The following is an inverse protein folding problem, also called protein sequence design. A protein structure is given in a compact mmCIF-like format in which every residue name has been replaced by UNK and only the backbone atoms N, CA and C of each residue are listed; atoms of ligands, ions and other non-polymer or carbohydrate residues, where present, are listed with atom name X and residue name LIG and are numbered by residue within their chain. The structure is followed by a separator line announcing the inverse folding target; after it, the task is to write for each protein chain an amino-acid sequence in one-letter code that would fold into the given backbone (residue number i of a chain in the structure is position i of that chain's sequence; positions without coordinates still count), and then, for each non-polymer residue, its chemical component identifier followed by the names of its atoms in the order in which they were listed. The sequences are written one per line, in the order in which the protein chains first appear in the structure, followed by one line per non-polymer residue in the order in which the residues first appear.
data_IF_490281122657
#
_entry.id   IF_490281122657
#
_cell.length_a   1.000
_cell.length_b   1.000
_cell.length_c   1.000
_cell.angle_alpha   90.00
_cell.angle_beta   90.00
_cell.angle_gamma   90.00
#
_symmetry.space_group_name_H-M   'P 1'
#
loop_
_entity.id
_entity.type
_entity.pdbx_description
1 polymer ?
#
# COMPACT_ATOMS: atom_id res chain seq x y z
N UNK A 1 41.63 -55.75 -28.74
CA UNK A 1 40.18 -56.08 -27.57
C UNK A 1 39.86 -54.93 -27.10
N UNK A 2 41.51 -54.08 -26.01
CA UNK A 2 41.32 -53.23 -25.19
C UNK A 2 40.77 -51.91 -25.97
N UNK A 3 40.85 -51.77 -27.24
CA UNK A 3 40.19 -50.55 -27.73
C UNK A 3 38.67 -50.86 -27.97
N UNK A 4 38.16 -51.12 -28.08
CA UNK A 4 37.17 -51.84 -28.44
C UNK A 4 35.98 -51.12 -26.83
N UNK A 5 36.92 -51.49 -25.89
CA UNK A 5 35.81 -51.45 -24.61
C UNK A 5 36.26 -50.31 -24.08
N UNK A 6 37.43 -49.38 -24.92
CA UNK A 6 37.70 -48.36 -24.01
C UNK A 6 36.76 -47.45 -24.85
N UNK A 7 36.32 -47.50 -26.17
CA UNK A 7 35.14 -46.52 -26.75
C UNK A 7 33.63 -47.12 -26.60
N UNK A 8 33.72 -48.25 -26.23
CA UNK A 8 32.11 -48.42 -25.40
C UNK A 8 31.74 -47.68 -24.12
N UNK A 9 32.94 -47.70 -23.07
CA UNK A 9 32.96 -46.81 -22.24
C UNK A 9 32.61 -45.55 -22.37
N UNK A 10 33.47 -44.60 -23.25
CA UNK A 10 33.34 -43.56 -23.49
C UNK A 10 31.88 -43.16 -23.93
N UNK A 11 31.19 -43.91 -24.85
CA UNK A 11 29.89 -43.87 -25.93
C UNK A 11 28.86 -43.67 -24.16
N UNK A 12 29.08 -44.71 -23.45
CA UNK A 12 28.44 -44.99 -22.41
C UNK A 12 28.12 -43.63 -21.62
N UNK A 13 29.08 -43.22 -21.33
CA UNK A 13 29.77 -42.01 -20.28
C UNK A 13 29.12 -40.69 -20.68
N UNK A 14 29.68 -40.56 -22.10
CA UNK A 14 28.46 -39.50 -22.75
C UNK A 14 27.20 -39.43 -22.79
N UNK A 15 26.31 -40.63 -23.16
CA UNK A 15 25.36 -40.74 -22.77
C UNK A 15 24.74 -41.02 -21.23
N UNK A 16 25.22 -41.22 -20.45
CA UNK A 16 25.28 -40.38 -18.92
C UNK A 16 25.28 -39.24 -18.65
N UNK A 17 25.90 -38.60 -19.48
CA UNK A 17 26.12 -37.14 -18.98
C UNK A 17 25.15 -36.23 -19.31
N UNK A 18 24.58 -36.70 -20.77
CA UNK A 18 23.79 -36.26 -21.71
C UNK A 18 21.94 -36.11 -20.50
N UNK A 19 21.51 -37.18 -20.01
CA UNK A 19 20.75 -37.94 -19.54
C UNK A 19 20.17 -37.06 -18.10
N UNK A 20 21.81 -36.87 -17.53
CA UNK A 20 21.67 -36.31 -15.74
C UNK A 20 21.77 -34.74 -16.10
N UNK A 21 22.25 -34.14 -17.45
CA UNK A 21 21.82 -32.60 -17.88
C UNK A 21 20.61 -31.81 -18.20
N UNK A 22 20.01 -33.22 -18.56
CA UNK A 22 18.73 -32.78 -19.18
C UNK A 22 17.84 -33.21 -18.21
N UNK A 23 17.87 -33.96 -17.15
CA UNK A 23 17.29 -34.21 -15.94
C UNK A 23 17.19 -33.12 -15.06
N UNK A 24 18.55 -32.56 -14.95
CA UNK A 24 19.22 -31.38 -14.09
C UNK A 24 18.53 -30.07 -14.48
N UNK A 25 18.44 -29.81 -15.87
CA UNK A 25 17.99 -28.81 -16.22
C UNK A 25 16.44 -28.61 -16.28
N UNK A 26 16.17 -29.70 -16.18
CA UNK A 26 14.15 -29.84 -16.33
C UNK A 26 13.97 -29.52 -14.58
N UNK A 27 14.67 -29.99 -13.74
CA UNK A 27 14.64 -30.25 -12.06
C UNK A 27 14.66 -28.86 -11.92
N UNK A 28 15.77 -28.29 -12.28
CA UNK A 28 15.78 -26.83 -11.65
C UNK A 28 14.89 -25.94 -12.56
N UNK A 29 14.30 -26.02 -13.76
CA UNK A 29 13.51 -25.35 -14.08
C UNK A 29 11.66 -25.32 -13.84
N UNK A 30 11.49 -26.62 -13.25
CA UNK A 30 10.22 -26.89 -12.22
C UNK A 30 10.88 -26.58 -10.55
N UNK A 31 12.10 -26.39 -10.17
CA UNK A 31 12.12 -25.85 -8.98
C UNK A 31 12.25 -24.20 -8.69
N UNK A 32 12.72 -23.68 -9.58
CA UNK A 32 12.73 -22.27 -9.29
C UNK A 32 11.17 -22.04 -9.50
N UNK A 33 10.16 -22.10 -9.91
CA UNK A 33 8.53 -21.53 -9.75
C UNK A 33 8.41 -22.26 -8.08
N UNK A 34 8.71 -23.29 -7.80
CA UNK A 34 8.50 -23.45 -6.14
C UNK A 34 9.28 -22.67 -5.39
N UNK A 35 10.31 -21.89 -5.41
CA UNK A 35 11.00 -20.98 -4.36
C UNK A 35 11.03 -19.86 -5.02
N UNK A 36 10.15 -19.57 -5.83
CA UNK A 36 9.48 -17.91 -6.78
C UNK A 36 8.66 -17.91 -5.55
N UNK A 37 7.93 -18.87 -5.71
CA UNK A 37 6.15 -18.90 -5.23
C UNK A 37 6.12 -18.81 -3.45
N UNK A 38 7.19 -19.59 -2.95
CA UNK A 38 7.16 -19.21 -1.53
C UNK A 38 8.58 -18.22 -0.99
N UNK A 39 9.18 -17.36 -1.43
CA UNK A 39 9.67 -16.08 -1.24
C UNK A 39 8.35 -15.33 -1.07
N UNK A 40 8.15 -15.30 -2.66
CA UNK A 40 6.75 -14.06 -2.43
C UNK A 40 5.29 -14.48 -1.43
N UNK A 41 5.55 -15.27 -0.98
CA UNK A 41 4.63 -15.81 0.72
C UNK A 41 4.77 -15.60 1.71
N UNK A 42 6.07 -15.45 1.52
CA UNK A 42 7.40 -15.46 2.67
C UNK A 42 6.68 -13.09 2.93
N UNK A 43 7.31 -13.01 1.90
CA UNK A 43 6.97 -11.32 1.44
C UNK A 43 6.04 -10.46 1.89
N UNK A 44 4.61 -11.56 1.57
CA UNK A 44 3.53 -11.11 1.40
C UNK A 44 3.24 -11.60 3.13
N UNK A 45 3.66 -12.59 4.05
CA UNK A 45 3.24 -12.78 5.25
C UNK A 45 4.28 -11.46 6.46
N UNK A 46 5.59 -10.89 5.72
CA UNK A 46 5.64 -10.13 6.74
C UNK A 46 5.43 -8.63 6.53
N UNK A 47 4.78 -8.17 4.86
CA UNK A 47 4.22 -7.17 5.21
C UNK A 47 2.92 -6.88 4.78
N UNK A 48 2.21 -7.83 4.74
CA UNK A 48 0.61 -8.26 4.69
C UNK A 48 -0.09 -7.36 6.22
N UNK A 49 -0.10 -7.56 7.38
CA UNK A 49 0.11 -7.37 8.66
C UNK A 49 0.22 -6.09 8.78
N UNK A 50 1.31 -5.13 8.53
CA UNK A 50 1.51 -3.59 8.91
C UNK A 50 0.62 -3.10 7.57
N UNK A 51 0.55 -3.53 6.49
CA UNK A 51 -0.09 -2.75 5.45
C UNK A 51 -1.47 -2.99 5.46
N UNK A 52 -2.22 -4.27 6.57
CA UNK A 52 -3.43 -4.47 6.96
C UNK A 52 -4.08 -3.04 8.43
N UNK A 53 -2.91 -3.33 9.22
CA UNK A 53 -2.63 -1.97 10.26
C UNK A 53 -3.15 -0.46 9.88
N UNK A 54 -2.48 -0.30 8.69
CA UNK A 54 -2.32 1.18 8.21
C UNK A 54 -3.57 1.41 7.20
N UNK A 55 -3.84 0.43 6.41
CA UNK A 55 -5.55 0.51 6.06
C UNK A 55 -6.72 0.84 6.57
N UNK A 56 -6.59 -0.56 7.94
CA UNK A 56 -7.81 -0.09 8.81
C UNK A 56 -8.29 1.62 9.88
N UNK A 57 -6.68 1.89 9.96
CA UNK A 57 -6.08 3.20 10.80
C UNK A 57 -6.94 3.97 9.82
N UNK A 58 -6.25 4.12 8.36
CA UNK A 58 -6.96 5.23 7.70
C UNK A 58 -8.31 4.97 6.56
N UNK A 59 -9.15 3.81 6.92
CA UNK A 59 -10.24 3.51 6.35
C UNK A 59 -11.11 4.13 7.67
N UNK A 60 -10.50 3.54 8.80
CA UNK A 60 -11.35 4.57 9.62
C UNK A 60 -11.29 5.63 9.96
N UNK A 61 -10.42 6.49 9.98
CA UNK A 61 -9.98 8.23 10.18
C UNK A 61 -10.92 8.80 8.65
N UNK A 62 -10.94 8.21 7.09
CA UNK A 62 -11.89 8.33 6.43
C UNK A 62 -13.14 8.26 6.63
N UNK A 63 -13.90 6.88 7.67
CA UNK A 63 -15.48 6.97 7.51
C UNK A 63 -15.83 8.04 8.66
N UNK A 64 -15.10 8.52 9.78
CA UNK A 64 -15.15 9.89 10.19
C UNK A 64 -15.12 10.85 9.84
N UNK A 65 -14.66 11.37 8.74
CA UNK A 65 -15.10 12.23 8.02
C UNK A 65 -15.84 12.11 6.72
N UNK A 66 -16.20 11.36 6.17
CA UNK A 66 -17.53 10.54 5.50
C UNK A 66 -19.13 10.51 6.08
N UNK A 67 -18.96 9.69 6.80
CA UNK A 67 -20.42 9.00 7.50
C UNK A 67 -20.28 9.60 8.74
N UNK A 68 -19.19 9.54 9.75
CA UNK A 68 -19.61 9.66 11.33
C UNK A 68 -19.97 11.30 11.22
N UNK A 69 -19.10 12.26 10.81
CA UNK A 69 -19.40 13.85 10.95
C UNK A 69 -18.85 14.30 12.23
N UNK A 70 -18.34 13.23 13.32
CA UNK A 70 -17.88 13.87 14.40
C UNK A 70 -16.65 14.35 14.44
N UNK A 71 -15.99 13.90 13.89
CA UNK A 71 -14.31 15.15 13.35
C UNK A 71 -14.68 16.12 12.91
N UNK A 72 -15.32 16.48 11.84
CA UNK A 72 -15.55 17.46 11.21
C UNK A 72 -16.20 19.04 12.25
N UNK A 73 -17.41 18.35 12.67
CA UNK A 73 -17.89 18.98 14.35
C UNK A 73 -16.83 19.93 14.78
N UNK A 74 -15.78 18.32 15.50
CA UNK A 74 -14.84 18.68 16.59
C UNK A 74 -13.49 20.15 15.62
N UNK A 75 -13.37 19.64 14.34
CA UNK A 75 -13.11 20.85 13.51
C UNK A 75 -13.25 22.45 12.94
N UNK A 76 -14.44 22.10 13.43
CA UNK A 76 -14.94 23.31 12.98
C UNK A 76 -15.28 24.51 14.48
N UNK A 77 -15.20 23.44 15.46
CA UNK A 77 -15.97 24.40 16.88
C UNK A 77 -14.54 24.38 17.85
N UNK A 78 -13.67 23.56 17.72
CA UNK A 78 -12.23 23.42 18.60
C UNK A 78 -10.75 23.83 18.19
N UNK A 79 -10.52 25.47 17.99
CA UNK A 79 -9.55 25.30 17.47
C UNK A 79 -8.01 24.59 17.89
N UNK A 80 -8.10 24.51 19.11
CA UNK A 80 -6.91 23.65 19.93
C UNK A 80 -6.68 22.12 19.24
N UNK A 81 -7.83 21.13 18.88
CA UNK A 81 -7.87 20.37 18.73
C UNK A 81 -7.79 20.48 16.90
N UNK A 82 -8.27 20.98 16.57
CA UNK A 82 -8.06 20.97 15.00
C UNK A 82 -6.95 20.91 14.05
N UNK A 83 -5.88 21.07 14.83
CA UNK A 83 -4.34 20.93 14.32
C UNK A 83 -3.61 19.58 14.32
N UNK A 84 -4.24 19.12 15.67
CA UNK A 84 -3.77 17.91 16.21
C UNK A 84 -4.67 16.70 15.37
N UNK A 85 -6.30 16.72 15.06
CA UNK A 85 -6.33 16.00 14.19
C UNK A 85 -6.34 15.98 12.78
N UNK A 86 -6.18 17.16 12.38
CA UNK A 86 -5.49 17.55 10.74
C UNK A 86 -4.40 17.19 10.69
N UNK A 87 -3.42 17.44 11.55
CA UNK A 87 -1.61 16.49 11.42
C UNK A 87 -1.70 14.68 11.49
N UNK A 88 -2.22 14.72 12.47
CA UNK A 88 -2.52 13.11 12.76
C UNK A 88 -3.59 12.48 11.68
N UNK A 89 -4.18 13.06 10.77
CA UNK A 89 -4.84 12.21 9.36
C UNK A 89 -3.99 12.42 8.26
N UNK A 90 -3.11 13.43 7.83
CA UNK A 90 -1.76 13.34 7.27
C UNK A 90 -0.78 12.08 7.83
N UNK A 91 -0.72 11.84 8.94
CA UNK A 91 -0.06 10.84 9.21
C UNK A 91 -0.62 9.69 8.75
N UNK A 92 -2.12 9.08 9.37
CA UNK A 92 -2.10 7.93 8.61
C UNK A 92 -2.25 7.84 7.47
N UNK A 93 -2.35 8.90 6.47
CA UNK A 93 -2.32 8.84 5.14
C UNK A 93 -0.56 8.63 4.36
N UNK A 94 -0.23 9.07 5.29
CA UNK A 94 1.24 9.23 4.59
C UNK A 94 1.68 7.63 5.39
N UNK A 95 1.16 7.10 6.37
CA UNK A 95 1.95 5.60 7.08
C UNK A 95 1.20 4.80 5.84
N UNK A 96 0.14 4.69 5.37
CA UNK A 96 -0.55 3.91 4.40
C UNK A 96 0.12 4.14 2.92
N UNK A 97 0.91 5.27 2.69
CA UNK A 97 1.62 5.50 1.28
C UNK A 97 3.01 5.04 1.56
N UNK A 98 3.35 5.32 2.70
CA UNK A 98 4.48 4.42 3.04
C UNK A 98 4.81 3.11 3.02
N UNK A 99 4.00 2.14 3.40
CA UNK A 99 3.33 0.81 3.59
C UNK A 99 3.42 0.39 2.15
N UNK A 100 2.83 1.36 1.09
CA UNK A 100 2.65 0.63 -0.63
C UNK A 100 4.19 0.94 -0.92
N UNK A 101 5.20 2.53 -0.37
CA UNK A 101 6.46 2.19 -1.37
C UNK A 101 7.47 1.00 -0.69
N UNK A 102 7.00 0.86 0.26
CA UNK A 102 8.00 -0.36 0.74
C UNK A 102 7.41 -2.03 0.07
N UNK A 103 6.29 -1.89 -0.11
CA UNK A 103 5.87 -2.98 -0.90
C UNK A 103 6.00 -2.91 -2.28
N UNK A 104 5.74 -1.68 -2.61
CA UNK A 104 6.22 -1.70 -4.06
C UNK A 104 7.91 -1.95 -4.27
N UNK A 105 8.49 -1.35 -3.21
CA UNK A 105 10.16 -1.51 -3.04
C UNK A 105 10.31 -3.36 -3.44
N UNK A 106 10.10 -3.90 -2.30
CA UNK A 106 10.11 -5.19 -2.09
C UNK A 106 9.00 -6.57 -3.43
N UNK A 107 8.54 -5.77 -4.06
CA UNK A 107 7.26 -6.57 -5.03
C UNK A 107 8.08 -6.67 -6.17
N UNK A 108 9.19 -6.42 -6.25
CA UNK A 108 9.92 -6.53 -7.55
C UNK A 108 10.35 -8.30 -7.48
N UNK A 109 9.77 -8.83 -6.03
CA UNK A 109 9.88 -10.11 -6.25
C UNK A 109 8.75 -11.10 -6.45
N UNK A 110 7.32 -9.82 -6.27
CA UNK A 110 6.39 -10.53 -6.03
C UNK A 110 5.62 -10.45 -7.49
N UNK A 111 6.32 -10.71 -8.92
CA UNK A 111 5.66 -10.33 -10.11
C UNK A 111 5.83 -11.72 -10.42
N UNK A 112 6.60 -12.78 -9.65
CA UNK A 112 6.62 -14.07 -10.61
C UNK A 112 5.51 -14.82 -10.00
N UNK A 113 4.83 -14.65 -9.51
CA UNK A 113 3.19 -15.64 -8.57
C UNK A 113 2.58 -15.31 -9.67
N UNK A 114 1.56 -16.14 -10.91
CA UNK A 114 0.72 -16.06 -11.49
C UNK A 114 -0.98 -15.99 -10.98
N UNK A 115 -0.52 -15.87 -9.43
CA UNK A 115 -1.71 -16.17 -8.15
C UNK A 115 -2.58 -14.89 -8.42
N UNK A 116 -3.85 -15.39 -8.62
CA UNK A 116 -5.13 -14.51 -9.11
C UNK A 116 -5.36 -13.30 -7.76
N UNK A 117 -4.89 -13.66 -6.49
CA UNK A 117 -4.69 -12.76 -5.07
C UNK A 117 -4.25 -11.77 -5.43
N UNK A 118 -2.85 -11.93 -5.96
CA UNK A 118 -1.82 -11.29 -6.11
C UNK A 118 -2.21 -10.03 -7.30
N UNK A 119 -2.67 -10.46 -7.98
CA UNK A 119 -3.45 -9.45 -9.02
C UNK A 119 -4.32 -8.44 -8.43
N UNK A 120 -5.15 -9.07 -7.56
CA UNK A 120 -6.77 -8.45 -6.87
C UNK A 120 -5.74 -7.12 -6.11
N UNK A 121 -4.53 -8.10 -5.66
CA UNK A 121 -4.65 -6.75 -4.25
C UNK A 121 -3.53 -5.49 -5.44
N UNK A 122 -2.70 -6.01 -6.34
CA UNK A 122 -2.13 -4.94 -7.28
C UNK A 122 -3.06 -4.41 -7.91
N UNK A 123 -4.34 -4.68 -8.11
CA UNK A 123 -5.86 -3.75 -8.77
C UNK A 123 -6.14 -2.62 -8.03
N UNK A 124 -6.44 -3.26 -6.67
CA UNK A 124 -6.94 -2.31 -5.31
C UNK A 124 -6.32 -1.44 -5.31
N UNK A 125 -4.97 -1.66 -4.93
CA UNK A 125 -3.04 -0.61 -4.51
C UNK A 125 -3.40 0.62 -5.37
N UNK A 126 -3.70 -0.04 -6.74
CA UNK A 126 -3.91 0.61 -8.21
C UNK A 126 -4.86 1.63 -8.15
N UNK A 127 -5.76 1.20 -7.93
CA UNK A 127 -7.61 1.80 -7.73
C UNK A 127 -6.98 2.85 -6.69
N UNK A 128 -6.57 2.46 -5.71
CA UNK A 128 -6.50 3.87 -4.31
C UNK A 128 -5.43 5.13 -4.91
N UNK A 129 -4.50 4.43 -5.68
CA UNK A 129 -3.81 5.41 -6.19
C UNK A 129 -4.02 6.47 -7.22
N UNK A 130 -4.94 5.79 -8.50
CA UNK A 130 -5.57 6.63 -9.40
C UNK A 130 -6.74 7.48 -8.46
N UNK A 131 -7.21 6.93 -7.84
CA UNK A 131 -8.34 7.99 -7.23
C UNK A 131 -7.88 9.03 -6.22
N UNK A 132 -6.67 8.92 -5.58
CA UNK A 132 -6.31 9.53 -5.15
C UNK A 132 -5.53 10.97 -5.99
N UNK A 133 -4.94 10.32 -6.92
CA UNK A 133 -4.67 11.03 -7.97
C UNK A 133 -5.34 12.22 -8.58
N UNK A 134 -6.48 12.23 -8.55
CA UNK A 134 -7.95 12.60 -9.28
C UNK A 134 -8.36 12.59 -10.90
N UNK A 135 -8.28 11.35 -10.69
CA UNK A 135 -9.56 11.22 -11.86
C UNK A 135 -11.38 11.13 -11.61
N UNK A 136 -11.71 12.39 -12.29
CA UNK A 136 -13.19 12.34 -12.27
C UNK A 136 -13.32 13.62 -13.58
N UNK A 137 -14.24 12.69 -14.44
CA UNK A 137 -15.10 13.39 -15.85
C UNK A 137 -15.67 14.68 -15.75
N UNK A 138 -16.57 14.79 -14.81
CA UNK A 138 -17.57 15.41 -14.09
C UNK A 138 -17.34 16.54 -13.48
N UNK A 139 -16.93 16.75 -13.11
CA UNK A 139 -16.33 18.07 -11.97
C UNK A 139 -15.44 18.80 -12.41
N UNK A 140 -15.30 20.44 -12.42
CA UNK A 140 -14.30 21.35 -12.14
C UNK A 140 -13.63 21.16 -11.41
N UNK A 141 -13.95 21.06 -9.84
CA UNK A 141 -12.77 21.24 -8.78
C UNK A 141 -13.28 19.68 -7.98
N UNK A 142 -12.19 18.98 -7.52
CA UNK A 142 -12.03 17.70 -7.12
C UNK A 142 -11.53 17.80 -5.70
N UNK A 143 -12.04 17.78 -4.92
CA UNK A 143 -11.72 17.84 -3.56
C UNK A 143 -10.46 16.95 -2.71
N UNK A 144 -9.91 16.97 -2.09
CA UNK A 144 -8.22 16.11 -1.07
C UNK A 144 -8.11 15.36 -2.68
N UNK A 145 -7.51 16.05 -3.18
CA UNK A 145 -6.43 15.61 -4.26
C UNK A 145 -4.78 14.96 -3.93
N UNK A 146 -3.98 14.00 -4.18
CA UNK A 146 -2.60 13.71 -3.72
C UNK A 146 -1.74 13.48 -5.00
N UNK A 147 -1.12 14.22 -5.68
CA UNK A 147 -0.71 13.52 -7.26
C UNK A 147 0.24 12.78 -6.87
N UNK A 148 0.35 11.90 -7.97
CA UNK A 148 1.62 10.45 -8.18
C UNK A 148 2.78 11.14 -7.54
N UNK A 149 3.36 12.15 -7.32
CA UNK A 149 4.59 12.66 -7.08
C UNK A 149 4.48 13.27 -5.57
N UNK A 150 3.67 13.59 -5.28
CA UNK A 150 3.30 13.59 -3.36
C UNK A 150 3.08 12.31 -3.01
N UNK A 151 2.39 11.44 -3.37
CA UNK A 151 2.30 10.20 -2.81
C UNK A 151 3.12 9.43 -2.85
N UNK A 152 4.11 9.48 -3.70
CA UNK A 152 5.53 8.84 -3.76
C UNK A 152 6.81 9.43 -3.08
N UNK A 153 6.81 10.67 -2.71
CA UNK A 153 7.51 11.66 -2.00
C UNK A 153 6.73 11.32 -0.48
N UNK A 154 6.26 11.49 -0.06
CA UNK A 154 5.59 11.19 1.26
C UNK A 154 5.84 9.67 1.33
N UNK A 155 5.76 8.76 0.79
CA UNK A 155 5.95 7.11 1.32
C UNK A 155 7.70 7.32 1.14
N UNK A 156 8.12 7.73 0.46
CA UNK A 156 9.32 8.09 0.57
C UNK A 156 10.17 8.44 2.00
N UNK A 157 9.41 9.60 2.14
CA UNK A 157 10.53 10.43 3.24
C UNK A 157 9.81 9.53 4.95
N UNK A 158 8.28 9.05 4.92
CA UNK A 158 7.59 8.27 5.97
C UNK A 158 8.69 6.98 6.34
N UNK A 159 9.55 6.04 5.32
CA UNK A 159 9.85 4.98 5.01
C UNK A 159 12.00 5.46 5.72
N UNK A 160 11.90 3.98 6.46
CA UNK A 160 12.98 3.96 7.30
C UNK A 160 13.94 2.70 7.44
N UNK A 161 14.98 2.57 6.83
CA UNK A 161 15.56 1.67 7.41
C UNK A 161 15.99 1.31 8.83
N UNK A 162 15.58 0.19 9.39
CA UNK A 162 15.85 -0.29 10.69
C UNK A 162 16.01 -1.79 11.02
N UNK A 163 17.08 -2.27 11.14
CA UNK A 163 17.43 -3.49 11.59
C UNK A 163 17.43 -4.34 10.28
N UNK A 164 17.73 -3.49 9.02
CA UNK A 164 17.89 -4.18 7.74
C UNK A 164 16.83 -4.10 6.83
N UNK A 165 15.38 -3.61 7.77
CA UNK A 165 14.08 -3.76 7.47
C UNK A 165 13.85 -2.51 7.30
N UNK A 166 12.63 -1.79 5.94
CA UNK A 166 11.89 -0.58 5.89
C UNK A 166 10.92 -0.65 6.58
N UNK A 167 10.56 -0.02 7.61
CA UNK A 167 9.62 0.61 8.52
C UNK A 167 9.18 1.83 8.05
N UNK A 168 7.83 2.01 8.57
CA UNK A 168 7.13 3.47 8.35
C UNK A 168 8.02 4.21 9.56
N UNK A 169 7.75 5.42 9.43
CA UNK A 169 8.46 6.44 10.57
C UNK A 169 7.09 6.29 11.80
N UNK A 170 7.27 6.89 13.18
CA UNK A 170 6.44 6.52 14.05
C UNK A 170 5.73 8.06 14.67
N UNK A 171 4.84 8.40 14.99
CA UNK A 171 3.77 9.69 14.41
C UNK A 171 4.90 10.87 15.86
N UNK A 172 5.89 10.39 16.52
CA UNK A 172 6.34 11.56 17.20
C UNK A 172 7.67 12.01 16.31
N UNK A 173 8.34 11.17 15.20
CA UNK A 173 9.11 11.40 14.01
C UNK A 173 8.39 12.11 12.97
N UNK A 174 7.71 11.60 12.78
CA UNK A 174 6.69 12.34 12.01
C UNK A 174 6.34 13.79 12.57
N UNK A 175 6.04 13.88 13.65
CA UNK A 175 5.45 15.26 14.16
C UNK A 175 7.33 16.58 14.24
N UNK A 176 7.64 15.72 14.38
CA UNK A 176 9.02 16.51 14.25
C UNK A 176 9.62 16.97 12.65
N UNK A 177 9.30 15.47 12.00
CA UNK A 177 9.64 16.21 10.42
C UNK A 177 8.78 17.30 9.82
N UNK A 178 7.06 16.99 10.26
CA UNK A 178 6.14 18.03 10.05
C UNK A 178 6.64 19.08 10.11
N UNK A 179 7.57 20.09 11.02
CA UNK A 179 7.66 20.94 11.75
C UNK A 179 9.35 21.24 10.38
N UNK A 180 9.57 20.40 10.45
CA UNK A 180 11.43 21.24 9.97
C UNK A 180 11.18 20.56 8.13
N UNK A 181 10.52 20.14 7.85
CA UNK A 181 10.12 19.61 6.45
C UNK A 181 9.02 20.51 5.78
N UNK A 182 9.30 21.63 5.17
CA UNK A 182 8.51 22.30 4.19
C UNK A 182 7.45 21.93 2.78
N UNK A 183 8.84 21.07 2.67
CA UNK A 183 8.13 20.22 0.92
C UNK A 183 6.89 19.26 1.51
N UNK A 184 7.22 18.22 2.82
CA UNK A 184 6.19 17.55 3.27
C UNK A 184 4.72 18.36 3.44
N UNK A 185 4.75 19.83 4.29
CA UNK A 185 3.36 20.63 4.45
C UNK A 185 2.95 20.69 3.02
N UNK A 186 3.77 20.92 2.17
CA UNK A 186 3.52 21.77 0.78
C UNK A 186 2.34 20.59 0.20
N UNK A 187 3.33 19.75 0.01
CA UNK A 187 2.33 18.29 -0.50
C UNK A 187 1.22 17.92 0.11
N UNK A 188 1.23 18.48 1.07
CA UNK A 188 -0.35 18.10 2.12
C UNK A 188 -1.32 19.25 1.89
N UNK A 189 -0.83 20.38 1.65
CA UNK A 189 -1.50 21.47 1.72
C UNK A 189 -2.82 21.70 1.30
N UNK A 190 -2.89 21.46 -0.15
CA UNK A 190 -4.52 21.29 -0.83
C UNK A 190 -5.47 20.21 -0.17
N UNK A 191 -4.58 18.73 -0.02
CA UNK A 191 -5.81 18.19 1.11
C UNK A 191 -5.92 18.21 2.15
N UNK A 192 -4.73 19.07 3.20
CA UNK A 192 -5.51 19.90 4.01
C UNK A 192 -6.71 20.85 4.50
N UNK A 193 -6.46 21.73 3.26
CA UNK A 193 -7.34 22.76 2.45
C UNK A 193 -8.87 22.50 2.04
N UNK A 194 -8.67 20.86 1.68
CA UNK A 194 -9.96 20.17 1.02
C UNK A 194 -10.81 19.41 2.48
N UNK A 195 -9.63 19.10 3.55
CA UNK A 195 -10.28 18.37 4.72
C UNK A 195 -11.09 19.50 5.72
N UNK A 196 -10.77 20.78 5.71
CA UNK A 196 -10.92 21.84 5.98
C UNK A 196 -12.20 22.06 5.56
N UNK A 197 -12.43 22.24 4.06
CA UNK A 197 -13.51 22.98 3.48
C UNK A 197 -14.26 22.19 3.74
N UNK A 198 -14.56 20.50 3.47
CA UNK A 198 -15.33 19.59 3.87
C UNK A 198 -15.78 19.53 5.76
N UNK A 199 -15.46 20.02 6.38
CA UNK A 199 -15.49 19.64 7.39
C UNK A 199 -16.54 21.42 7.91
N UNK A 200 -15.97 22.58 7.36
CA UNK A 200 -16.73 23.60 7.73
C UNK A 200 -18.02 23.59 6.83
N UNK A 201 -18.21 22.85 5.67
CA UNK A 201 -19.45 22.61 5.02
C UNK A 201 -20.38 21.94 5.46
N UNK A 202 -19.95 20.99 6.26
CA UNK A 202 -20.67 19.87 7.18
C UNK A 202 -21.50 20.50 8.11
N UNK A 203 -20.26 21.20 8.76
CA UNK A 203 -20.83 21.91 10.05
C UNK A 203 -21.62 23.49 10.10
N UNK A 204 -21.55 24.02 8.65
CA UNK A 204 -22.09 25.30 8.67
C UNK A 204 -23.33 25.14 7.82
N UNK A 205 -23.68 23.58 7.05
CA UNK A 205 -24.50 23.38 6.38
C UNK A 205 -25.65 23.10 6.86
N UNK A 206 -26.81 24.65 6.95
CA UNK A 206 -28.33 23.76 6.75
C UNK A 206 -28.56 22.95 5.91
N UNK A 207 -28.02 22.13 5.51
CA UNK A 207 -29.00 20.36 5.06
C UNK A 207 -29.08 21.10 3.20
N UNK A 208 -28.35 21.99 2.76
CA UNK A 208 -28.26 22.35 1.60
C UNK A 208 -27.21 22.63 0.31
N UNK A 209 -25.68 22.27 1.76
CA UNK A 209 -24.68 22.70 0.68
C UNK A 209 -23.93 21.22 0.33
N UNK A 210 -23.85 21.09 -1.11
CA UNK A 210 -23.67 19.92 -1.47
C UNK A 210 -22.19 19.13 -1.21
N UNK A 211 -22.07 18.54 -0.12
CA UNK A 211 -20.41 18.11 0.12
C UNK A 211 -19.95 17.27 -0.49
N UNK A 212 -18.53 17.43 -1.30
CA UNK A 212 -18.34 16.72 -2.42
C UNK A 212 -17.15 16.01 -1.34
N UNK A 213 -17.70 14.85 -1.47
CA UNK A 213 -16.86 13.99 -0.69
C UNK A 213 -16.81 12.29 -1.07
N UNK A 214 -17.11 12.65 -2.20
CA UNK A 214 -17.54 10.81 -3.17
C UNK A 214 -16.01 10.18 -3.53
N UNK A 215 -14.35 11.33 -3.21
CA UNK A 215 -13.32 10.49 -3.76
C UNK A 215 -12.81 10.24 -2.04
N UNK A 216 -13.10 10.71 -1.34
CA UNK A 216 -12.87 10.09 0.10
C UNK A 216 -13.95 8.74 0.42
N UNK A 217 -15.37 9.13 -0.12
CA UNK A 217 -15.95 7.63 0.14
C UNK A 217 -15.60 6.71 -1.05
N UNK A 218 -14.88 6.75 -1.87
CA UNK A 218 -14.30 5.66 -2.75
C UNK A 218 -13.22 5.19 -2.83
N UNK A 219 -12.41 5.63 -2.39
CA UNK A 219 -11.08 5.76 -1.14
C UNK A 219 -11.29 4.60 0.04
N UNK A 220 -12.47 4.87 0.88
CA UNK A 220 -12.73 4.50 1.88
C UNK A 220 -13.22 3.05 1.91
N UNK A 221 -14.31 2.87 0.59
CA UNK A 221 -14.94 1.14 -0.03
C UNK A 221 -13.44 0.80 -0.15
N UNK A 222 -12.47 1.24 -1.29
CA UNK A 222 -11.39 0.57 -1.97
C UNK A 222 -10.60 -0.01 -0.49
N UNK A 223 -10.33 1.06 0.63
CA UNK A 223 -9.55 0.37 1.81
C UNK A 223 -10.39 -1.16 2.47
N UNK A 224 -12.19 -0.93 2.10
CA UNK A 224 -12.25 -2.43 2.54
C UNK A 224 -12.21 -3.45 1.79
N UNK A 225 -12.10 -3.49 0.68
CA UNK A 225 -11.76 -3.94 -0.58
C UNK A 225 -10.31 -5.14 -0.06
N UNK A 226 -9.49 -3.73 0.39
CA UNK A 226 -8.14 -4.50 0.76
C UNK A 226 -7.98 -4.92 1.74
N UNK A 227 -8.54 -4.51 2.77
CA UNK A 227 -9.14 -5.34 3.95
C UNK A 227 -9.08 -6.56 4.09
N UNK A 228 -10.26 -6.49 2.75
CA UNK A 228 -11.18 -8.18 2.86
C UNK A 228 -9.74 -8.56 2.25
N UNK A 229 -8.80 -8.73 1.62
CA UNK A 229 -7.94 -9.29 0.42
C UNK A 229 -6.73 -9.53 1.07
N UNK A 230 -6.85 -8.91 2.51
CA UNK A 230 -5.81 -8.86 3.47
C UNK A 230 -5.56 -9.65 4.34
N UNK A 231 -6.77 -9.86 5.15
CA UNK A 231 -7.83 -10.61 6.22
C UNK A 231 -8.94 -11.47 5.44
N UNK A 232 -8.96 -12.21 4.48
CA UNK A 232 -10.22 -12.39 4.18
C UNK A 232 -10.70 -13.75 5.51
N UNK A 233 -10.11 -14.04 6.01
CA UNK A 233 -10.59 -14.75 7.60
C UNK A 233 -11.20 -13.36 8.18
N UNK A 234 -11.26 -12.67 8.22
CA UNK A 234 -11.75 -11.31 9.57
C UNK A 234 -11.06 -11.70 10.62
N UNK A 235 -9.60 -12.32 11.12
CA UNK A 235 -9.00 -12.95 12.07
C UNK A 235 -8.61 -11.85 13.21
N UNK A 236 -8.48 -10.32 12.39
CA UNK A 236 -7.64 -9.40 13.06
C UNK A 236 -8.79 -8.17 13.71
N UNK A 237 -9.85 -8.48 13.31
CA UNK A 237 -11.25 -7.87 13.44
C UNK A 237 -11.78 -8.18 14.99
N UNK A 238 -11.51 -9.57 15.54
CA UNK A 238 -11.79 -9.65 16.76
C UNK A 238 -11.00 -9.03 17.63
N UNK A 239 -9.27 -8.60 17.43
CA UNK A 239 -8.48 -8.23 18.68
C UNK A 239 -8.61 -6.77 18.92
N UNK A 240 -9.31 -5.97 18.26
CA UNK A 240 -9.50 -4.50 18.19
C UNK A 240 -10.88 -4.38 19.07
#
# INVERSE_FOLDING_TARGET
MVDVVATIISILSLLATLVVSGVGSWAVFYRDDRHHAREAEAIREKYAAPLLLAAQELQAKLRRFVRDGDICTWIGEHAARREYLLRYTCFVTGEFLAWIHILRHEVQYLRFSTDRQNRNLTNILGDIRETLRGHSSHSDYIPCVLYTGEQRAIGELMTVEENGRRVCIGYAAFCQMWKDNEALRGWFERFLKDLVDLAEARTNGNGKAVVKDDRLRIVQHLLVDLIEELDPKGLSSTIA
#
